data_IF_629434004137
#
_entry.id   IF_629434004137
#
_cell.length_a   1.000
_cell.length_b   1.000
_cell.length_c   1.000
_cell.angle_alpha   90.00
_cell.angle_beta   90.00
_cell.angle_gamma   90.00
#
_symmetry.space_group_name_H-M   'P 1'
#
loop_
_entity.id
_entity.type
_entity.pdbx_description
1 polymer ?
#
# COMPACT_ATOMS: atom_id res chain seq x y z
N UNK A 1 -8.00 1.53 26.97
CA UNK A 1 -8.19 1.70 25.98
C UNK A 1 -9.30 0.24 25.21
N UNK A 2 -9.94 0.64 24.43
CA UNK A 2 -11.18 -0.65 23.81
C UNK A 2 -11.27 0.01 22.41
N UNK A 3 -11.82 -1.22 21.50
CA UNK A 3 -12.22 -0.86 20.21
C UNK A 3 -13.46 0.02 20.14
N UNK A 4 -14.37 -0.48 21.20
CA UNK A 4 -15.50 0.12 20.63
C UNK A 4 -16.06 1.33 21.74
N UNK A 5 -17.09 2.21 20.94
CA UNK A 5 -17.54 2.91 22.46
C UNK A 5 -18.53 3.02 23.30
N UNK A 6 -18.83 1.23 22.88
CA UNK A 6 -20.00 0.31 23.59
C UNK A 6 -19.20 0.22 24.56
N UNK A 7 -18.08 -0.71 24.20
CA UNK A 7 -17.18 -0.86 25.46
C UNK A 7 -16.11 0.02 26.24
N UNK A 8 -16.04 0.74 25.53
CA UNK A 8 -15.77 2.15 26.36
C UNK A 8 -16.99 2.74 28.16
N UNK A 9 -17.95 2.41 27.51
CA UNK A 9 -19.06 3.19 27.96
C UNK A 9 -19.52 1.92 28.93
N UNK A 10 -19.49 1.06 28.74
CA UNK A 10 -19.77 -0.40 29.79
C UNK A 10 -18.27 -0.51 30.94
N UNK A 11 -17.17 -0.13 30.34
CA UNK A 11 -16.30 -0.11 31.35
C UNK A 11 -16.68 0.98 32.30
N UNK A 12 -17.05 2.27 31.71
CA UNK A 12 -17.06 3.01 33.08
C UNK A 12 -18.04 3.34 33.67
N UNK A 13 -19.72 2.59 33.25
CA UNK A 13 -20.94 2.05 34.02
C UNK A 13 -19.79 1.20 34.65
N UNK A 14 -19.51 -0.04 34.51
CA UNK A 14 -19.20 -1.12 35.57
C UNK A 14 -18.19 -0.18 36.94
N UNK A 15 -17.02 0.30 36.47
CA UNK A 15 -16.50 1.35 37.77
C UNK A 15 -17.33 2.08 38.38
N UNK A 16 -18.15 2.74 37.69
CA UNK A 16 -19.69 3.30 38.47
C UNK A 16 -20.14 2.35 39.30
N UNK A 17 -20.91 1.70 38.95
CA UNK A 17 -21.61 0.30 39.56
C UNK A 17 -20.97 -0.20 41.14
N UNK A 18 -19.66 -0.30 40.60
CA UNK A 18 -18.82 -0.86 41.69
C UNK A 18 -18.29 0.04 42.79
N UNK A 19 -18.59 1.02 42.40
CA UNK A 19 -18.58 2.52 43.95
C UNK A 19 -19.25 2.39 43.83
N UNK A 20 -20.96 2.28 43.47
CA UNK A 20 -22.25 2.49 44.52
C UNK A 20 -22.09 1.14 45.27
N UNK A 21 -21.63 0.47 45.28
CA UNK A 21 -22.07 -1.02 45.47
C UNK A 21 -20.71 -0.97 46.64
N UNK A 22 -19.76 -0.70 46.22
CA UNK A 22 -18.84 -0.57 47.44
C UNK A 22 -19.38 -0.99 48.89
N UNK A 23 -18.54 -2.14 49.50
CA UNK A 23 -19.22 -2.67 50.86
C UNK A 23 -19.80 -3.31 50.69
N UNK A 24 -20.64 -3.91 49.70
CA UNK A 24 -21.63 -5.28 49.35
C UNK A 24 -20.70 -6.54 49.08
N UNK A 25 -19.47 -6.08 48.69
CA UNK A 25 -18.37 -7.30 48.59
C UNK A 25 -17.27 -7.29 49.06
N UNK A 26 -17.20 -7.95 50.24
CA UNK A 26 -16.25 -8.02 51.21
C UNK A 26 -14.64 -8.06 50.73
N UNK A 27 -15.11 -9.17 49.54
CA UNK A 27 -13.58 -9.60 49.05
C UNK A 27 -12.94 -8.62 48.00
N UNK A 28 -13.36 -7.67 47.40
CA UNK A 28 -13.23 -6.67 46.80
C UNK A 28 -12.77 -5.48 47.62
N UNK A 29 -13.72 -5.56 48.55
CA UNK A 29 -13.43 -3.95 49.72
C UNK A 29 -11.55 -4.35 50.21
N UNK A 30 -11.74 -5.95 50.51
CA UNK A 30 -10.22 -6.49 50.98
C UNK A 30 -9.00 -6.34 49.95
N UNK A 31 -9.57 -6.60 49.10
CA UNK A 31 -8.66 -6.40 47.81
C UNK A 31 -7.93 -4.66 47.99
N UNK A 32 -8.66 -3.67 47.82
CA UNK A 32 -8.72 -2.34 47.80
C UNK A 32 -7.99 -1.80 49.30
N UNK A 33 -8.14 -2.71 50.40
CA UNK A 33 -7.61 -2.09 51.48
C UNK A 33 -6.16 -2.71 51.50
N UNK A 34 -5.81 -3.80 50.69
CA UNK A 34 -4.61 -4.23 50.26
C UNK A 34 -4.02 -3.38 49.64
N UNK A 35 -4.21 -2.52 48.35
CA UNK A 35 -3.45 -1.88 47.40
C UNK A 35 -3.35 -0.65 48.20
N UNK A 36 -4.40 -0.20 48.92
CA UNK A 36 -4.59 1.24 49.16
C UNK A 36 -4.00 1.43 50.58
N UNK A 37 -3.75 0.75 51.60
CA UNK A 37 -3.16 0.74 52.89
C UNK A 37 -4.37 1.60 53.44
N UNK A 38 -5.23 1.55 53.03
CA UNK A 38 -6.65 2.45 54.05
C UNK A 38 -7.19 1.37 54.19
N UNK A 39 -8.06 1.46 55.74
CA UNK A 39 -8.45 0.49 56.66
C UNK A 39 -10.36 0.86 55.60
N UNK A 40 -11.08 -0.37 55.79
CA UNK A 40 -12.01 -0.51 54.99
C UNK A 40 -12.87 0.16 56.01
N UNK A 41 -13.19 0.80 56.84
CA UNK A 41 -13.62 2.40 57.29
C UNK A 41 -13.49 3.56 56.79
N UNK A 42 -12.30 3.46 56.42
CA UNK A 42 -11.74 4.87 55.90
C UNK A 42 -12.33 4.75 54.27
N UNK A 43 -11.84 3.39 53.70
CA UNK A 43 -12.59 3.46 52.00
C UNK A 43 -14.14 3.64 51.79
N UNK A 44 -14.56 3.19 52.93
CA UNK A 44 -16.35 3.26 53.23
C UNK A 44 -17.11 4.99 53.61
N UNK A 45 -16.06 5.32 54.54
CA UNK A 45 -16.26 6.73 54.34
C UNK A 45 -16.16 7.43 53.64
N UNK A 46 -15.04 7.66 52.43
CA UNK A 46 -15.05 8.09 51.19
C UNK A 46 -16.09 7.40 49.87
N UNK A 47 -17.11 6.95 50.31
CA UNK A 47 -17.78 6.30 49.41
C UNK A 47 -18.36 7.73 48.26
N UNK A 48 -19.33 8.25 49.47
CA UNK A 48 -19.57 9.51 48.75
C UNK A 48 -19.29 10.20 48.08
N UNK A 49 -17.85 10.44 48.37
CA UNK A 49 -16.88 11.68 47.90
C UNK A 49 -16.02 10.66 46.62
N UNK A 50 -16.06 9.71 46.60
CA UNK A 50 -15.31 8.88 45.10
C UNK A 50 -16.63 8.95 44.46
N UNK A 51 -17.74 8.65 44.55
CA UNK A 51 -19.21 8.76 43.73
C UNK A 51 -18.68 9.96 42.84
N UNK A 52 -19.23 11.32 43.98
CA UNK A 52 -19.20 12.87 43.52
C UNK A 52 -18.09 12.83 42.76
N UNK A 53 -16.88 12.32 42.79
CA UNK A 53 -15.63 12.61 41.71
C UNK A 53 -15.80 12.03 40.93
N UNK A 54 -16.56 10.60 40.79
CA UNK A 54 -16.44 9.64 39.54
C UNK A 54 -17.14 10.41 38.44
N UNK A 55 -18.48 11.07 39.37
CA UNK A 55 -19.45 11.75 38.18
C UNK A 55 -18.92 12.97 37.77
N UNK A 56 -17.82 13.48 37.87
CA UNK A 56 -17.49 15.01 37.75
C UNK A 56 -16.49 14.70 37.15
N UNK A 57 -15.58 13.70 37.19
CA UNK A 57 -14.25 13.24 36.72
C UNK A 57 -14.10 13.06 35.17
N UNK A 58 -13.30 13.77 34.64
CA UNK A 58 -12.85 13.21 32.82
C UNK A 58 -12.27 11.79 33.18
N UNK A 59 -13.05 10.69 32.48
CA UNK A 59 -12.20 9.34 33.13
C UNK A 59 -11.56 9.07 31.61
N UNK A 60 -10.26 8.67 31.77
CA UNK A 60 -9.37 8.00 30.43
C UNK A 60 -9.39 6.79 29.62
N UNK A 61 -11.10 6.46 29.52
CA UNK A 61 -11.56 5.35 29.20
C UNK A 61 -11.91 6.01 27.35
N UNK A 62 -11.34 5.50 26.88
CA UNK A 62 -10.94 5.82 25.36
C UNK A 62 -11.18 4.66 24.55
N UNK A 63 -11.51 4.41 23.09
CA UNK A 63 -11.61 3.91 22.08
C UNK A 63 -9.71 4.18 21.67
N UNK A 64 -9.51 3.47 20.78
CA UNK A 64 -7.97 3.51 20.23
C UNK A 64 -8.04 4.41 19.46
N UNK A 65 -8.84 4.86 18.42
CA UNK A 65 -9.28 5.63 17.51
C UNK A 65 -9.73 6.85 17.88
N UNK A 66 -10.67 7.14 19.19
CA UNK A 66 -10.28 8.47 19.93
C UNK A 66 -9.40 8.92 20.86
N UNK A 67 -8.42 7.80 21.15
CA UNK A 67 -6.94 8.36 21.80
C UNK A 67 -5.90 8.57 20.74
N UNK A 68 -5.71 8.45 19.51
CA UNK A 68 -4.80 8.31 18.24
C UNK A 68 -5.55 9.96 18.00
N UNK A 69 -6.64 9.97 17.89
CA UNK A 69 -7.03 10.99 17.21
C UNK A 69 -6.70 12.44 18.75
N UNK A 70 -6.71 11.76 19.77
CA UNK A 70 -6.52 12.89 20.67
C UNK A 70 -4.60 13.39 21.11
N UNK A 71 -4.39 12.30 20.18
CA UNK A 71 -2.68 12.27 20.29
C UNK A 71 -2.51 13.12 18.78
N UNK A 72 -3.20 13.08 17.68
CA UNK A 72 -2.68 14.23 16.39
C UNK A 72 -3.28 15.61 16.65
N UNK A 73 -4.58 15.98 17.90
CA UNK A 73 -5.09 16.93 18.02
C UNK A 73 -3.65 17.82 19.24
N UNK A 74 -2.90 17.22 19.43
CA UNK A 74 -2.64 18.03 20.43
C UNK A 74 -0.72 18.23 20.63
N UNK A 75 -0.34 17.70 18.90
CA UNK A 75 1.12 17.60 18.07
C UNK A 75 0.58 18.06 16.58
N UNK A 76 -1.01 18.90 16.51
CA UNK A 76 -0.61 19.11 14.71
C UNK A 76 -0.43 19.89 14.59
N UNK A 77 0.48 20.91 15.08
CA UNK A 77 1.52 22.10 14.69
C UNK A 77 2.60 21.90 14.55
N UNK A 78 3.06 20.21 14.92
CA UNK A 78 4.65 19.63 14.32
C UNK A 78 4.01 19.24 12.84
N UNK A 79 3.04 19.03 12.59
CA UNK A 79 2.65 18.87 10.90
C UNK A 79 1.91 19.82 9.98
N UNK A 80 1.73 21.10 11.01
CA UNK A 80 1.11 22.04 10.29
C UNK A 80 -0.35 22.39 9.97
N UNK A 81 -0.88 21.18 10.85
CA UNK A 81 -2.49 20.81 10.80
C UNK A 81 -3.64 22.23 11.92
N UNK A 82 -4.35 22.34 11.27
CA UNK A 82 -4.79 22.90 12.61
C UNK A 82 -5.71 22.04 13.84
N UNK A 83 -5.43 22.09 15.06
CA UNK A 83 -6.16 21.32 16.33
C UNK A 83 -7.69 21.17 16.13
N UNK A 84 -8.33 21.99 15.08
CA UNK A 84 -10.04 21.87 15.26
C UNK A 84 -10.23 20.85 13.60
N UNK A 85 -9.10 20.39 12.72
CA UNK A 85 -9.64 19.71 12.01
C UNK A 85 -10.87 18.70 11.91
N UNK A 86 -11.41 18.51 10.80
CA UNK A 86 -12.54 18.01 10.65
C UNK A 86 -12.25 16.16 9.99
N UNK A 87 -12.80 15.19 10.53
CA UNK A 87 -12.73 13.83 10.09
C UNK A 87 -13.82 13.53 9.12
N UNK A 88 -13.31 13.61 7.83
CA UNK A 88 -14.35 12.92 6.73
C UNK A 88 -14.07 11.62 5.57
N UNK A 89 -14.30 11.61 5.15
CA UNK A 89 -14.32 10.39 4.09
C UNK A 89 -14.09 11.30 2.64
N UNK A 90 -13.04 10.95 1.72
CA UNK A 90 -12.64 11.79 0.53
C UNK A 90 -13.56 11.00 -0.89
N UNK A 91 -14.35 11.48 -1.06
CA UNK A 91 -14.66 11.22 -2.36
C UNK A 91 -13.60 10.73 -3.85
N UNK A 92 -13.14 9.61 -4.11
CA UNK A 92 -12.10 9.30 -5.23
C UNK A 92 -12.23 9.38 -6.17
N UNK A 93 -14.04 9.99 -6.44
CA UNK A 93 -14.36 10.59 -7.89
C UNK A 93 -13.83 11.93 -8.28
N UNK A 94 -14.49 13.11 -7.31
CA UNK A 94 -14.29 14.37 -6.87
C UNK A 94 -12.37 14.48 -7.02
N UNK A 95 -11.50 13.97 -5.96
CA UNK A 95 -10.54 13.84 -5.69
C UNK A 95 -9.92 13.67 -6.47
N UNK A 96 -9.74 13.11 -7.36
CA UNK A 96 -9.42 12.30 -8.72
C UNK A 96 -9.44 13.51 -9.46
N UNK A 97 -10.33 13.78 -10.26
CA UNK A 97 -10.54 15.24 -10.80
C UNK A 97 -9.93 16.46 -10.34
N UNK A 98 -9.84 16.47 -8.87
CA UNK A 98 -9.13 17.16 -8.75
C UNK A 98 -7.77 17.69 -8.84
N UNK A 99 -7.24 15.97 -9.12
CA UNK A 99 -5.65 16.28 -8.91
C UNK A 99 -5.38 15.84 -10.42
N UNK A 100 -6.31 15.87 -11.20
CA UNK A 100 -5.98 15.88 -12.87
C UNK A 100 -6.04 17.25 -13.07
N UNK A 101 -6.86 18.34 -12.92
CA UNK A 101 -6.80 19.71 -12.49
C UNK A 101 -5.35 20.36 -12.25
N UNK A 102 -4.81 19.65 -11.34
CA UNK A 102 -4.01 20.63 -10.82
C UNK A 102 -2.16 19.92 -11.45
N UNK A 103 -2.56 18.70 -12.34
CA UNK A 103 -0.97 18.34 -12.88
C UNK A 103 -0.59 19.34 -13.92
N UNK A 104 0.55 19.84 -14.27
CA UNK A 104 1.37 20.31 -15.16
C UNK A 104 1.35 19.26 -16.43
N UNK A 105 1.52 19.37 -17.88
CA UNK A 105 1.38 19.40 -19.12
C UNK A 105 2.58 17.84 -18.99
N UNK A 106 3.68 17.81 -18.44
CA UNK A 106 4.71 16.72 -18.11
C UNK A 106 3.84 15.74 -17.55
N UNK A 107 3.53 16.21 -16.19
CA UNK A 107 2.96 15.13 -15.64
C UNK A 107 1.69 14.70 -15.88
N UNK A 108 0.99 15.06 -16.25
CA UNK A 108 -0.71 14.95 -17.12
C UNK A 108 0.66 14.17 -18.31
N UNK A 109 0.59 14.11 -19.08
CA UNK A 109 1.95 13.36 -20.08
C UNK A 109 1.87 11.70 -19.35
N UNK A 110 2.62 12.13 -18.80
CA UNK A 110 3.32 10.73 -17.79
C UNK A 110 1.90 9.84 -16.91
N UNK A 111 1.04 10.58 -16.72
CA UNK A 111 0.03 9.70 -16.62
C UNK A 111 -0.73 8.79 -17.62
N UNK A 112 -0.63 9.52 -19.20
CA UNK A 112 -1.71 8.83 -20.08
C UNK A 112 -0.41 7.99 -20.78
N UNK A 113 0.49 7.98 -20.71
CA UNK A 113 2.06 6.84 -20.98
C UNK A 113 2.02 5.92 -20.29
N UNK A 114 1.23 6.20 -18.72
CA UNK A 114 1.64 5.00 -17.62
C UNK A 114 -0.09 4.27 -17.70
N UNK A 115 -0.71 5.08 -18.55
CA UNK A 115 -2.29 4.50 -19.03
C UNK A 115 -2.33 3.52 -19.91
N UNK A 116 -1.85 4.16 -21.42
CA UNK A 116 -1.26 3.50 -22.49
C UNK A 116 -0.56 2.37 -22.19
N UNK A 117 0.61 2.33 -21.34
CA UNK A 117 1.72 1.34 -21.39
C UNK A 117 1.05 -0.05 -20.42
N UNK A 118 -0.03 0.37 -19.49
CA UNK A 118 -0.67 -0.51 -18.41
C UNK A 118 -1.69 -0.52 -19.55
N UNK A 119 -2.36 -0.23 -19.99
CA UNK A 119 -3.89 -0.79 -20.90
C UNK A 119 -4.79 -0.45 -19.99
N UNK A 120 -4.62 0.60 -18.87
CA UNK A 120 -5.75 0.69 -17.83
C UNK A 120 -6.40 2.26 -17.86
N UNK A 121 -7.62 2.06 -18.11
CA UNK A 121 -8.22 3.30 -17.87
C UNK A 121 -8.09 4.42 -16.27
N UNK A 122 -7.32 5.58 -16.31
CA UNK A 122 -7.67 6.62 -15.43
C UNK A 122 -8.57 5.85 -13.97
N UNK A 123 -9.89 5.91 -13.83
CA UNK A 123 -10.44 5.23 -12.94
C UNK A 123 -9.85 4.24 -12.40
N UNK A 124 -9.36 3.27 -12.71
CA UNK A 124 -8.34 1.91 -12.30
C UNK A 124 -7.21 1.95 -12.19
N UNK A 125 -6.68 2.94 -12.18
CA UNK A 125 -5.78 3.69 -11.62
C UNK A 125 -6.04 4.32 -10.04
N UNK A 126 -6.34 5.59 -10.10
CA UNK A 126 -7.35 5.68 -8.80
C UNK A 126 -7.40 4.79 -8.10
N UNK A 127 -8.54 4.42 -8.71
CA UNK A 127 -8.99 2.69 -7.32
C UNK A 127 -7.78 2.48 -7.14
N UNK A 128 -6.88 2.05 -7.59
CA UNK A 128 -5.18 1.41 -6.78
C UNK A 128 -4.64 2.52 -6.14
N UNK A 129 -4.63 4.05 -6.62
CA UNK A 129 -3.77 4.68 -5.69
C UNK A 129 -4.69 4.41 -4.43
N UNK A 130 -5.99 5.02 -4.32
CA UNK A 130 -6.98 4.20 -2.80
C UNK A 130 -6.50 3.17 -2.19
N UNK A 131 -6.63 2.28 -2.86
CA UNK A 131 -6.01 0.95 -2.42
C UNK A 131 -4.38 0.78 -1.50
N UNK A 132 -3.52 1.71 -2.38
CA UNK A 132 -2.30 2.06 -1.63
C UNK A 132 -2.59 3.28 -0.48
N UNK A 133 -3.43 3.94 -0.59
CA UNK A 133 -3.23 4.86 0.49
C UNK A 133 -4.08 4.53 1.49
N UNK A 134 -4.62 3.30 1.65
CA UNK A 134 -5.29 2.57 2.55
C UNK A 134 -4.40 1.64 3.37
N UNK A 135 -3.40 1.01 2.63
CA UNK A 135 -2.37 0.06 2.86
C UNK A 135 -1.45 0.66 3.63
N UNK A 136 -1.19 2.45 3.51
CA UNK A 136 0.03 3.26 3.77
C UNK A 136 1.72 2.13 2.96
N UNK A 137 1.57 1.81 1.82
CA UNK A 137 2.64 0.82 1.42
C UNK A 137 3.95 2.41 0.93
N UNK A 138 4.88 1.62 0.90
CA UNK A 138 6.38 2.11 0.79
C UNK A 138 7.07 1.55 0.15
N UNK A 139 7.52 1.78 -1.07
CA UNK A 139 8.26 1.04 -1.85
C UNK A 139 9.66 1.54 -2.09
N UNK A 140 10.32 1.35 -1.99
CA UNK A 140 12.07 1.75 -2.69
C UNK A 140 12.11 1.79 -4.21
N UNK A 141 11.78 2.88 -4.64
CA UNK A 141 11.58 3.08 -6.81
C UNK A 141 12.57 2.82 -7.12
N UNK A 142 12.35 1.48 -7.39
CA UNK A 142 13.58 1.33 -9.06
C UNK A 142 13.91 2.21 -9.75
N UNK A 143 14.49 2.83 -9.62
CA UNK A 143 14.58 3.79 -11.22
C UNK A 143 15.13 3.09 -12.54
N UNK A 144 13.87 2.59 -13.00
CA UNK A 144 14.67 1.91 -14.52
C UNK A 144 13.97 2.50 -15.62
N UNK A 145 15.25 3.08 -16.31
CA UNK A 145 14.84 3.41 -17.81
C UNK A 145 14.05 2.61 -18.90
N UNK A 146 13.40 3.41 -19.57
CA UNK A 146 13.11 2.93 -20.48
C UNK A 146 13.39 2.57 -21.71
N UNK A 147 14.45 2.68 -22.01
CA UNK A 147 15.59 2.62 -22.81
C UNK A 147 16.21 1.37 -22.67
N UNK A 148 16.29 0.54 -21.25
CA UNK A 148 17.06 -0.59 -20.62
C UNK A 148 15.52 -1.74 -21.54
N UNK A 149 14.23 -1.26 -21.69
CA UNK A 149 13.74 -2.43 -21.87
C UNK A 149 13.47 -2.48 -23.38
N UNK A 150 13.57 -1.16 -24.13
CA UNK A 150 14.14 -1.21 -25.80
C UNK A 150 15.27 -2.18 -26.02
N UNK A 151 16.53 -1.83 -25.67
CA UNK A 151 17.27 -2.67 -25.23
C UNK A 151 17.48 -4.25 -25.40
N UNK A 152 16.73 -4.61 -24.40
CA UNK A 152 16.48 -5.89 -24.10
C UNK A 152 15.44 -6.55 -24.71
N UNK A 153 14.62 -5.71 -25.43
CA UNK A 153 14.04 -5.91 -26.83
C UNK A 153 14.13 -6.60 -27.74
N UNK A 154 15.94 -5.45 -28.45
CA UNK A 154 16.57 -6.15 -29.20
C UNK A 154 17.26 -7.39 -28.85
N UNK A 155 17.66 -7.13 -27.21
CA UNK A 155 18.50 -9.04 -27.55
C UNK A 155 17.63 -9.96 -27.45
N UNK A 156 16.48 -9.82 -27.11
CA UNK A 156 15.23 -11.26 -27.57
C UNK A 156 15.34 -11.53 -29.14
N UNK A 157 15.18 -10.25 -29.81
CA UNK A 157 14.54 -10.14 -31.13
C UNK A 157 16.48 -10.78 -31.85
N UNK A 158 17.69 -11.03 -31.31
CA UNK A 158 18.87 -10.75 -32.09
C UNK A 158 19.41 -12.56 -31.67
N UNK A 159 18.37 -13.25 -30.45
CA UNK A 159 18.37 -14.75 -30.50
C UNK A 159 17.30 -15.16 -31.40
N UNK A 160 16.21 -14.83 -31.26
CA UNK A 160 14.93 -15.28 -31.97
C UNK A 160 15.76 -15.03 -33.75
N UNK A 161 16.39 -14.15 -34.11
CA UNK A 161 16.53 -13.94 -35.56
C UNK A 161 17.95 -15.45 -35.47
N UNK A 162 18.62 -15.50 -34.61
CA UNK A 162 19.27 -16.94 -35.01
C UNK A 162 18.89 -17.95 -35.04
N UNK A 163 17.24 -18.40 -34.42
CA UNK A 163 16.72 -19.57 -34.63
C UNK A 163 16.04 -19.32 -35.94
N UNK A 164 15.32 -18.50 -36.35
CA UNK A 164 15.15 -18.02 -37.77
C UNK A 164 15.69 -18.39 -38.64
N UNK A 165 17.17 -17.71 -38.55
CA UNK A 165 18.24 -18.16 -40.01
C UNK A 165 18.65 -19.92 -39.65
N UNK A 166 18.69 -20.57 -38.62
CA UNK A 166 19.17 -21.81 -38.29
C UNK A 166 17.72 -22.65 -39.23
N UNK A 167 16.65 -22.22 -38.93
CA UNK A 167 15.33 -23.15 -39.81
C UNK A 167 15.75 -22.84 -41.04
N UNK A 168 15.64 -21.70 -41.64
CA UNK A 168 15.80 -21.43 -42.88
C UNK A 168 16.41 -21.84 -43.77
N UNK A 169 17.99 -22.08 -43.15
CA UNK A 169 19.14 -22.69 -43.49
C UNK A 169 18.79 -24.44 -43.44
N UNK A 170 17.98 -24.90 -42.55
CA UNK A 170 17.34 -26.34 -42.38
C UNK A 170 16.76 -27.00 -43.45
N UNK A 171 17.77 -28.23 -44.55
CA UNK A 171 17.08 -28.98 -45.49
C UNK A 171 15.81 -29.90 -45.22
N UNK A 172 15.51 -29.95 -43.95
CA UNK A 172 14.62 -30.39 -43.70
C UNK A 172 12.82 -29.47 -43.13
N UNK A 173 13.40 -28.51 -43.19
CA UNK A 173 12.16 -27.57 -42.54
C UNK A 173 11.23 -27.47 -43.44
N UNK A 174 10.00 -27.78 -42.93
CA UNK A 174 8.39 -27.80 -43.77
C UNK A 174 8.17 -26.17 -43.91
N UNK A 175 7.33 -26.25 -45.26
CA UNK A 175 6.15 -24.53 -45.32
C UNK A 175 5.97 -24.07 -43.76
N UNK A 176 5.38 -25.39 -42.74
CA UNK A 176 4.99 -24.90 -41.51
C UNK A 176 6.25 -24.17 -40.58
N UNK A 177 7.12 -24.97 -41.23
CA UNK A 177 8.18 -24.63 -39.64
C UNK A 177 9.05 -22.92 -40.20
N UNK A 178 8.68 -22.84 -41.79
CA UNK A 178 9.21 -21.71 -42.46
C UNK A 178 8.06 -20.63 -41.68
N UNK A 179 7.37 -20.68 -41.81
CA UNK A 179 5.78 -19.79 -41.36
C UNK A 179 5.61 -19.22 -39.91
N UNK A 180 6.37 -20.42 -39.06
CA UNK A 180 6.43 -20.48 -37.91
C UNK A 180 7.34 -19.10 -37.22
N UNK A 181 8.35 -19.37 -38.18
CA UNK A 181 9.52 -18.45 -37.69
C UNK A 181 9.89 -16.84 -38.52
N UNK A 182 8.38 -16.78 -39.53
CA UNK A 182 7.78 -15.64 -40.53
C UNK A 182 7.50 -14.39 -39.39
N UNK A 183 8.16 -13.74 -38.51
CA UNK A 183 8.26 -12.65 -37.76
C UNK A 183 9.54 -11.58 -37.93
N UNK A 184 9.36 -10.75 -38.08
CA UNK A 184 10.15 -9.16 -37.95
C UNK A 184 10.01 -8.59 -36.24
N UNK A 185 9.24 -8.18 -36.01
CA UNK A 185 9.05 -7.25 -34.70
C UNK A 185 8.93 -8.39 -33.18
N UNK A 186 9.06 -7.76 -32.69
CA UNK A 186 9.34 -8.24 -31.27
C UNK A 186 7.82 -8.52 -30.67
N UNK A 187 6.39 -7.99 -31.17
CA UNK A 187 4.99 -8.05 -30.86
C UNK A 187 5.06 -9.29 -31.59
N UNK A 188 5.04 -9.34 -33.13
CA UNK A 188 5.58 -10.61 -33.93
C UNK A 188 5.58 -11.94 -33.19
N UNK A 189 6.79 -11.68 -32.80
CA UNK A 189 7.60 -12.61 -31.96
C UNK A 189 6.61 -13.77 -31.02
N UNK A 190 6.35 -12.64 -29.72
CA UNK A 190 5.50 -12.56 -29.12
C UNK A 190 4.10 -13.63 -29.09
N UNK A 191 3.59 -13.56 -30.81
CA UNK A 191 2.16 -14.28 -31.22
C UNK A 191 2.98 -15.50 -31.28
N UNK A 192 4.09 -16.36 -31.45
CA UNK A 192 4.36 -17.96 -31.74
C UNK A 192 4.52 -18.79 -30.29
N UNK A 193 3.69 -19.70 -31.20
CA UNK A 193 3.52 -20.55 -30.15
C UNK A 193 4.60 -21.69 -29.84
N UNK A 194 5.45 -21.81 -30.48
CA UNK A 194 7.07 -22.29 -30.26
C UNK A 194 7.23 -21.60 -29.11
N UNK A 195 7.34 -20.24 -28.64
CA UNK A 195 7.90 -19.81 -27.21
C UNK A 195 7.60 -20.47 -26.46
N UNK A 196 6.41 -21.22 -26.09
CA UNK A 196 5.53 -22.15 -25.11
C UNK A 196 6.29 -23.04 -24.50
N UNK A 197 6.89 -23.60 -25.71
CA UNK A 197 7.54 -25.06 -25.85
C UNK A 197 8.65 -24.81 -24.40
N UNK A 198 8.70 -26.10 -23.84
CA UNK A 198 10.01 -26.37 -23.26
C UNK A 198 11.36 -26.51 -23.93
N UNK A 199 11.54 -27.13 -25.18
CA UNK A 199 12.54 -27.05 -25.80
C UNK A 199 11.35 -27.25 -27.35
N UNK A 200 12.67 -27.13 -28.11
CA UNK A 200 12.02 -26.91 -29.89
C UNK A 200 12.04 -27.75 -30.40
N UNK A 201 12.40 -29.15 -29.66
CA UNK A 201 12.52 -30.61 -30.19
C UNK A 201 10.93 -30.65 -29.91
N UNK A 202 9.76 -30.24 -28.88
CA UNK A 202 8.77 -30.48 -28.40
C UNK A 202 7.90 -30.21 -29.80
N UNK A 203 8.29 -28.90 -30.26
CA UNK A 203 7.50 -28.09 -31.26
C UNK A 203 7.57 -29.06 -32.59
N UNK A 204 6.35 -29.77 -32.59
CA UNK A 204 6.28 -30.91 -34.09
C UNK A 204 6.67 -29.90 -35.56
N UNK A 205 6.71 -28.85 -35.94
CA UNK A 205 7.22 -28.20 -36.87
C UNK A 205 8.79 -28.13 -36.89
N UNK A 206 9.66 -28.00 -36.18
CA UNK A 206 10.53 -27.77 -35.77
C UNK A 206 11.41 -29.49 -35.32
N UNK A 207 10.89 -30.10 -35.51
CA UNK A 207 11.69 -31.30 -34.97
C UNK A 207 12.51 -31.90 -35.97
N UNK A 208 12.71 -31.78 -37.15
CA UNK A 208 13.64 -32.34 -38.60
C UNK A 208 14.54 -30.86 -38.01
N UNK A 209 14.69 -29.73 -37.98
CA UNK A 209 15.58 -28.79 -37.53
C UNK A 209 16.38 -29.07 -36.27
N UNK A 210 15.53 -29.12 -35.09
CA UNK A 210 16.09 -29.32 -33.68
C UNK A 210 17.14 -29.75 -33.59
N UNK A 211 18.54 -29.33 -33.24
CA UNK A 211 19.91 -29.58 -33.34
C UNK A 211 20.36 -28.90 -31.56
N UNK A 212 21.79 -29.27 -30.87
CA UNK A 212 21.91 -28.47 -29.93
C UNK A 212 22.26 -27.34 -30.01
N UNK A 213 22.66 -26.69 -31.21
CA UNK A 213 23.35 -25.18 -31.11
C UNK A 213 21.80 -24.57 -31.46
N UNK A 214 20.42 -24.89 -32.57
CA UNK A 214 18.98 -23.96 -32.08
C UNK A 214 18.46 -24.47 -30.71
N UNK A 215 18.47 -24.82 -29.75
CA UNK A 215 18.43 -25.73 -28.46
C UNK A 215 19.60 -24.61 -27.55
N UNK A 216 20.71 -24.17 -27.94
CA UNK A 216 21.09 -23.29 -26.85
C UNK A 216 20.75 -21.79 -26.62
N UNK A 217 20.09 -21.57 -28.34
CA UNK A 217 19.85 -20.47 -28.63
C UNK A 217 18.48 -19.84 -27.98
N UNK A 218 17.42 -20.98 -28.00
CA UNK A 218 16.35 -21.24 -27.30
C UNK A 218 16.33 -20.74 -25.89
N UNK A 219 17.49 -21.31 -25.43
CA UNK A 219 17.62 -21.06 -23.79
C UNK A 219 18.13 -19.95 -23.52
N UNK A 220 19.09 -19.19 -24.25
CA UNK A 220 19.31 -17.85 -24.13
C UNK A 220 17.83 -17.04 -24.36
N UNK A 221 17.45 -17.23 -25.38
CA UNK A 221 16.29 -16.19 -25.65
C UNK A 221 15.31 -16.50 -24.42
N UNK A 222 14.99 -17.34 -23.89
CA UNK A 222 14.11 -17.43 -22.49
C UNK A 222 14.64 -16.74 -21.42
N UNK A 223 15.62 -16.86 -21.13
CA UNK A 223 16.96 -15.98 -20.17
C UNK A 223 16.77 -14.64 -20.81
N UNK A 224 16.58 -14.31 -22.03
CA UNK A 224 16.61 -12.79 -22.56
C UNK A 224 15.21 -12.44 -22.01
N UNK A 225 14.30 -13.38 -22.62
CA UNK A 225 12.76 -12.75 -22.18
C UNK A 225 12.40 -12.80 -20.86
N UNK A 226 13.18 -13.62 -20.07
CA UNK A 226 12.99 -13.26 -18.17
C UNK A 226 13.16 -12.31 -17.67
N UNK A 227 14.52 -11.78 -18.59
CA UNK A 227 15.34 -10.55 -18.07
C UNK A 227 14.28 -9.39 -18.49
N UNK A 228 13.33 -9.63 -19.92
CA UNK A 228 12.81 -8.55 -20.46
C UNK A 228 11.22 -8.19 -19.45
N UNK A 229 10.84 -9.13 -19.37
CA UNK A 229 9.21 -9.12 -17.82
C UNK A 229 9.72 -8.61 -16.95
N UNK A 230 11.06 -8.67 -16.50
CA UNK A 230 11.78 -8.59 -15.04
C UNK A 230 11.83 -6.93 -15.39
N UNK A 231 12.36 -6.48 -16.09
CA UNK A 231 12.38 -5.23 -16.65
C UNK A 231 11.16 -4.28 -16.99
N UNK A 232 10.28 -4.75 -17.31
CA UNK A 232 8.96 -4.47 -17.71
C UNK A 232 8.20 -4.31 -16.62
N UNK A 233 8.25 -5.52 -15.53
CA UNK A 233 7.33 -4.85 -14.18
C UNK A 233 8.17 -3.91 -13.21
N UNK A 234 9.36 -3.80 -12.98
CA UNK A 234 10.14 -2.80 -12.25
C UNK A 234 9.75 -1.91 -13.13
N UNK A 235 9.70 -1.02 -14.35
CA UNK A 235 9.19 0.14 -14.88
C UNK A 235 8.26 0.51 -14.49
N UNK A 236 7.12 -0.65 -14.50
CA UNK A 236 5.40 -0.35 -14.73
C UNK A 236 5.34 0.15 -12.73
N UNK A 237 6.43 -0.40 -12.00
CA UNK A 237 5.92 -0.39 -10.81
C UNK A 237 6.71 1.05 -9.98
N UNK A 238 7.49 1.51 -10.96
CA UNK A 238 8.80 2.99 -10.81
C UNK A 238 7.16 3.78 -10.65
N UNK A 239 6.99 3.62 -12.34
CA UNK A 239 6.14 4.74 -12.58
C UNK A 239 4.35 4.38 -11.96
N UNK A 240 4.09 3.62 -11.86
CA UNK A 240 2.94 3.40 -10.30
C UNK A 240 3.15 4.26 -9.42
N UNK A 241 4.25 4.24 -8.38
CA UNK A 241 5.31 4.39 -7.50
C UNK A 241 4.92 6.09 -7.52
N UNK A 242 5.41 6.40 -8.66
CA UNK A 242 6.02 7.96 -8.66
C UNK A 242 4.55 8.76 -8.96
N UNK A 243 4.04 8.17 -9.74
CA UNK A 243 2.39 8.49 -10.00
C UNK A 243 1.48 8.64 -8.79
N UNK A 244 1.20 7.89 -7.84
CA UNK A 244 0.91 7.74 -6.50
C UNK A 244 1.49 8.28 -5.27
N UNK A 245 2.85 8.78 -5.42
CA UNK A 245 3.28 9.36 -4.27
C UNK A 245 2.76 11.05 -5.17
N UNK A 246 3.00 11.45 -6.10
CA UNK A 246 2.22 12.62 -6.46
C UNK A 246 0.84 12.77 -5.91
N UNK A 247 -0.10 11.69 -6.42
CA UNK A 247 -0.87 11.64 -5.92
C UNK A 247 -1.50 11.53 -4.26
N UNK A 248 -0.60 11.29 -3.30
CA UNK A 248 -0.57 10.95 -2.20
C UNK A 248 -0.68 12.71 -1.60
N UNK A 249 0.69 12.92 -2.01
CA UNK A 249 0.94 14.61 -1.46
C UNK A 249 -0.06 15.18 -2.17
N UNK A 250 -0.88 15.42 -3.08
CA UNK A 250 -1.86 16.68 -3.57
C UNK A 250 -2.83 16.08 -2.84
N UNK A 251 -3.34 14.88 -2.31
CA UNK A 251 -4.45 14.34 -1.65
C UNK A 251 -3.95 15.29 0.04
N UNK A 252 -3.42 15.01 0.63
CA UNK A 252 -2.67 15.76 2.05
C UNK A 252 -2.47 16.76 2.08
N UNK A 253 -2.38 17.77 1.24
CA UNK A 253 -1.90 19.18 0.52
C UNK A 253 -3.67 19.59 0.46
N UNK A 254 -4.65 19.13 -0.36
CA UNK A 254 -5.78 19.42 -0.21
C UNK A 254 -6.54 19.49 0.51
N UNK A 255 -6.46 18.30 1.08
CA UNK A 255 -7.14 18.03 2.54
C UNK A 255 -6.62 19.26 3.81
N UNK A 256 -5.35 19.30 4.03
CA UNK A 256 -4.55 20.16 4.89
C UNK A 256 -5.50 21.77 4.22
N UNK A 257 -5.36 22.44 3.58
CA UNK A 257 -6.16 23.45 3.06
C UNK A 257 -7.26 23.98 3.48
N UNK A 258 -8.38 22.39 3.42
CA UNK A 258 -9.54 22.20 3.34
C UNK A 258 -9.93 22.17 5.23
N UNK A 259 -8.95 21.93 5.57
CA UNK A 259 -8.87 21.39 7.22
C UNK A 259 -9.39 20.01 7.65
N UNK A 260 -9.00 19.22 6.87
CA UNK A 260 -9.98 17.67 7.12
C UNK A 260 -8.96 16.46 6.96
N UNK A 261 -9.07 15.90 7.73
CA UNK A 261 -8.49 14.04 7.15
C UNK A 261 -8.97 13.29 7.57
N UNK A 262 -8.78 12.18 6.28
CA UNK A 262 -9.83 10.90 6.63
C UNK A 262 -9.20 10.40 7.84
N UNK A 263 -9.72 9.31 8.42
CA UNK A 263 -9.20 8.24 9.49
C UNK A 263 -8.09 7.31 9.14
N UNK A 264 -7.52 7.27 7.97
CA UNK A 264 -6.49 6.51 7.88
C UNK A 264 -5.36 7.39 8.06
N UNK A 265 -5.48 8.74 7.22
CA UNK A 265 -4.56 9.48 7.58
C UNK A 265 -4.23 9.89 9.14
N UNK A 266 -4.89 9.87 9.89
CA UNK A 266 -4.59 10.08 11.54
C UNK A 266 -4.11 9.45 11.68
N UNK A 267 -4.33 7.52 11.32
CA UNK A 267 -3.18 7.21 12.26
C UNK A 267 -2.17 6.85 11.35
N UNK A 268 -1.75 7.30 10.00
CA UNK A 268 -0.49 7.03 9.82
C UNK A 268 0.04 8.37 10.28
N UNK A 269 -0.59 9.49 10.39
CA UNK A 269 0.19 10.60 10.45
C UNK A 269 0.95 10.90 12.09
N UNK A 270 0.29 9.97 12.77
CA UNK A 270 0.66 9.53 14.09
C UNK A 270 1.08 8.86 14.16
N UNK A 271 1.39 7.71 13.29
CA UNK A 271 2.57 6.86 13.97
C UNK A 271 3.91 7.21 12.66
N UNK A 272 4.09 8.30 12.10
CA UNK A 272 4.46 9.22 11.32
C UNK A 272 5.50 10.28 12.71
N UNK A 273 4.80 10.89 13.50
CA UNK A 273 4.94 11.36 14.56
C UNK A 273 5.69 10.86 15.49
N UNK A 274 4.99 9.90 16.31
CA UNK A 274 5.77 8.63 17.01
C UNK A 274 6.55 8.17 16.47
N UNK A 275 7.08 7.70 15.29
CA UNK A 275 8.67 7.08 14.79
C UNK A 275 9.51 8.41 14.46
N UNK A 276 9.17 9.48 14.26
CA UNK A 276 10.03 9.90 13.78
C UNK A 276 10.27 11.30 14.29
N UNK A 277 9.36 12.73 14.66
CA UNK A 277 9.13 13.38 15.19
C UNK A 277 9.38 13.84 16.27
N UNK A 278 8.83 13.14 17.41
CA UNK A 278 8.60 13.25 18.86
C UNK A 278 9.62 12.74 20.05
N UNK A 279 10.25 12.98 20.63
CA UNK A 279 10.32 12.30 21.58
C UNK A 279 9.84 11.44 22.76
N UNK A 280 9.92 10.30 23.08
CA UNK A 280 9.29 9.54 23.21
C UNK A 280 8.65 9.78 25.01
N UNK A 281 9.72 10.35 25.53
CA UNK A 281 9.83 10.77 26.79
C UNK A 281 8.77 11.24 26.69
N UNK A 282 8.89 12.40 26.31
CA UNK A 282 7.85 13.65 26.33
C UNK A 282 6.30 13.21 26.37
N UNK A 283 5.85 12.19 25.76
CA UNK A 283 4.29 11.64 25.72
C UNK A 283 4.17 10.96 26.98
N UNK A 284 5.30 10.37 27.93
CA UNK A 284 4.73 9.68 29.32
C UNK A 284 4.56 11.35 30.25
N UNK A 285 4.78 12.06 29.98
CA UNK A 285 4.60 13.13 30.85
C UNK A 285 3.18 13.97 30.79
N UNK A 286 2.58 13.26 29.71
CA UNK A 286 1.06 14.21 29.02
C UNK A 286 0.01 13.07 29.83
#
# INVERSE_FOLDING_TARGET
>A
LTFTNKAANEMSERIYKTLLTLGDDEAYLSAIEKQSGLTKQDILGKKSFLVKSFSNATLSIFTIDKFINKILREFCGYIGISDDFEIKVDDIEALSMKFLQSLNATQFETLIDFSHYEKKKFNSIFELFKNLLEKNETVDILNIDAKLIDLQKSNVLEFAFKIKEQILNCSGASASAIKAVDFETFDELFGRTWLEKDTLADYSYFKKCANEIIESYFSNLKDEIAIYYKLRAGYSLSKLFELYLMFKDFKFSFNKNKNYLEFNDISNLVYELLSTKIDKEFLYFR
#
